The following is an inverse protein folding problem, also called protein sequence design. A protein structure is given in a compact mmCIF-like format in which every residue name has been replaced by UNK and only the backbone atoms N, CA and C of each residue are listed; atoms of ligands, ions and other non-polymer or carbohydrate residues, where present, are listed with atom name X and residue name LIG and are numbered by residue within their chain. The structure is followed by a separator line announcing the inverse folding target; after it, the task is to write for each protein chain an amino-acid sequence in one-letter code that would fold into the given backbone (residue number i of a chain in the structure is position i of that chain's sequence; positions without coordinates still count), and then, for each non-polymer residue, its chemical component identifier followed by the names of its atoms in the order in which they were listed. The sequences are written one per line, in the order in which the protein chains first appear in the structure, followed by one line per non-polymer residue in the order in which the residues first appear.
data_IF_966737039335
#
_entry.id   IF_966737039335
#
_cell.length_a   1.000
_cell.length_b   1.000
_cell.length_c   1.000
_cell.angle_alpha   90.00
_cell.angle_beta   90.00
_cell.angle_gamma   90.00
#
_symmetry.space_group_name_H-M   'P 1'
#
loop_
_entity.id
_entity.type
_entity.pdbx_description
1 polymer ?
#
# COMPACT_ATOMS: atom_id res chain seq x y z
N UNK A 1 2.49 -1.78 4.90
CA UNK A 1 2.38 -2.45 3.17
C UNK A 1 1.99 -3.59 3.05
N UNK A 2 2.61 -4.30 3.10
CA UNK A 2 1.90 -6.19 3.30
C UNK A 2 0.84 -6.55 3.54
N UNK A 3 1.05 -5.98 4.94
CA UNK A 3 -0.37 -6.08 5.76
C UNK A 3 -1.65 -5.45 5.14
N UNK A 4 -1.33 -3.82 4.83
CA UNK A 4 -2.36 -2.95 3.83
C UNK A 4 -3.14 -3.63 2.61
N UNK A 5 -2.03 -4.78 1.63
CA UNK A 5 -2.75 -4.97 0.50
C UNK A 5 -3.56 -6.55 0.95
N UNK A 6 -2.96 -7.50 2.16
CA UNK A 6 -3.48 -8.26 2.34
C UNK A 6 -5.36 -7.97 2.89
N UNK A 7 -4.56 -6.85 3.57
CA UNK A 7 -6.28 -6.38 3.94
C UNK A 7 -6.81 -6.00 2.89
N UNK A 8 -6.89 -5.29 1.83
CA UNK A 8 -7.51 -4.98 0.76
C UNK A 8 -8.08 -6.42 0.33
N UNK A 9 -7.10 -7.90 -0.04
CA UNK A 9 -7.00 -8.72 -0.84
C UNK A 9 -8.21 -9.73 -0.08
N UNK A 10 -8.51 -9.69 1.57
CA UNK A 10 -9.46 -10.15 2.26
C UNK A 10 -11.09 -9.62 2.44
N UNK A 11 -10.72 -8.69 1.50
CA UNK A 11 -11.96 -8.01 1.26
C UNK A 11 -13.32 -8.52 0.76
N UNK A 12 -14.64 -8.55 0.88
CA UNK A 12 -15.21 -9.68 -0.14
C UNK A 12 -15.57 -8.86 -1.43
N UNK A 13 -15.46 -7.46 -1.13
CA UNK A 13 -15.79 -6.46 -2.00
C UNK A 13 -14.62 -5.54 -2.34
N UNK A 14 -13.99 -5.26 -3.27
CA UNK A 14 -12.79 -3.79 -3.17
C UNK A 14 -13.87 -2.57 -4.05
N UNK A 15 -13.60 -1.92 -3.61
CA UNK A 15 -14.11 0.09 -4.26
C UNK A 15 -13.43 0.66 -3.94
N UNK A 16 -13.20 1.64 -5.25
CA UNK A 16 -12.38 2.58 -4.87
C UNK A 16 -12.34 3.76 -4.02
N UNK A 17 -13.16 3.97 -3.02
CA UNK A 17 -13.33 4.65 -1.49
C UNK A 17 -12.51 3.79 -0.78
N UNK A 18 -12.30 2.09 -0.63
CA UNK A 18 -11.76 2.10 0.29
C UNK A 18 -10.16 1.78 -0.39
N UNK A 19 -9.82 1.73 -1.42
CA UNK A 19 -8.14 1.46 -1.95
C UNK A 19 -7.56 2.72 -1.58
N UNK A 20 -8.64 4.10 -1.54
CA UNK A 20 -8.09 5.71 -1.17
C UNK A 20 -7.96 5.64 -0.22
N UNK A 21 -8.41 5.04 0.75
CA UNK A 21 -8.17 5.28 2.11
C UNK A 21 -7.15 4.48 2.63
N UNK A 22 -6.75 3.43 2.18
CA UNK A 22 -5.12 2.89 2.02
C UNK A 22 -4.42 3.22 1.49
N UNK A 23 -4.16 4.35 0.61
CA UNK A 23 -3.39 5.02 -0.25
C UNK A 23 -3.24 6.68 0.93
N UNK A 24 -4.29 6.97 1.31
CA UNK A 24 -4.01 8.05 1.84
C UNK A 24 -3.51 8.03 3.58
N UNK A 25 -3.92 6.26 4.07
CA UNK A 25 -3.05 6.21 4.97
C UNK A 25 -1.68 6.04 5.51
N UNK A 26 -1.06 5.14 4.07
CA UNK A 26 0.13 4.66 3.28
C UNK A 26 1.02 6.41 3.11
N UNK A 27 0.70 7.21 2.58
CA UNK A 27 0.85 8.85 2.36
C UNK A 27 1.33 9.24 3.94
N UNK A 28 0.08 9.42 4.60
CA UNK A 28 0.78 10.03 6.18
C UNK A 28 1.35 9.00 6.95
N UNK A 29 1.76 8.54 6.76
CA UNK A 29 2.66 6.98 7.37
C UNK A 29 4.01 7.49 6.84
N UNK A 30 4.25 6.78 5.85
CA UNK A 30 5.44 6.62 5.15
C UNK A 30 5.70 8.40 5.34
N UNK A 31 4.92 9.79 5.36
CA UNK A 31 5.87 10.77 5.34
C UNK A 31 6.03 10.90 6.57
N UNK A 32 5.34 10.80 7.72
CA UNK A 32 5.47 10.93 9.08
C UNK A 32 6.71 10.15 9.48
N UNK A 33 6.72 9.32 9.02
CA UNK A 33 8.01 7.92 9.20
C UNK A 33 8.91 8.50 8.75
N UNK A 34 8.86 9.26 7.77
CA UNK A 34 10.51 9.75 6.95
C UNK A 34 11.17 10.79 7.68
N UNK A 35 10.02 11.62 8.22
CA UNK A 35 10.21 13.23 8.88
C UNK A 35 10.92 12.99 9.88
N UNK A 36 10.35 12.04 10.72
CA UNK A 36 10.75 11.89 12.43
C UNK A 36 11.82 10.55 12.38
N UNK A 37 12.40 10.11 10.80
CA UNK A 37 13.65 9.74 10.47
C UNK A 37 13.55 7.99 11.02
N UNK A 38 12.57 7.37 11.41
CA UNK A 38 12.04 6.02 11.80
C UNK A 38 12.31 5.39 10.65
N UNK A 39 12.23 5.80 9.47
CA UNK A 39 12.54 4.95 8.19
C UNK A 39 13.72 6.13 7.05
N UNK A 40 14.30 5.12 6.33
CA UNK A 40 15.67 5.82 5.59
C UNK A 40 14.59 6.29 4.49
N UNK A 41 15.82 7.19 3.66
CA UNK A 41 14.80 7.77 2.29
C UNK A 41 14.95 6.47 1.49
N UNK A 42 15.57 5.86 1.28
CA UNK A 42 15.35 4.73 0.63
C UNK A 42 14.38 3.78 0.80
N UNK A 43 13.92 3.61 2.09
CA UNK A 43 12.78 2.74 2.26
C UNK A 43 11.66 3.47 1.83
N UNK A 44 11.56 4.74 2.21
CA UNK A 44 10.28 5.86 1.95
C UNK A 44 10.39 5.69 0.06
N UNK A 45 11.36 5.79 -0.39
CA UNK A 45 10.81 5.91 -2.25
C UNK A 45 10.36 4.72 -2.50
N UNK A 46 11.36 3.43 -2.14
CA UNK A 46 10.54 1.94 -2.31
C UNK A 46 8.92 1.70 -2.30
N UNK A 47 9.10 2.79 -0.61
CA UNK A 47 7.37 2.33 -0.33
C UNK A 47 6.81 3.41 -1.51
N UNK A 48 6.69 4.56 -1.27
CA UNK A 48 5.87 4.88 -2.64
C UNK A 48 5.70 4.66 -3.87
N UNK A 49 6.28 2.95 -4.50
CA UNK A 49 6.10 2.58 -5.51
C UNK A 49 5.01 1.71 -5.41
N UNK A 50 4.52 1.28 -3.80
CA UNK A 50 3.15 0.95 -3.82
C UNK A 50 2.07 1.23 -3.32
N UNK A 51 2.03 3.23 -2.89
CA UNK A 51 1.50 4.03 -2.65
C UNK A 51 0.69 4.60 -3.84
N UNK A 52 2.01 4.62 -4.57
CA UNK A 52 1.14 4.69 -5.99
C UNK A 52 0.38 3.63 -7.12
N UNK A 53 0.92 2.44 -6.84
CA UNK A 53 0.21 0.95 -7.42
C UNK A 53 -1.18 1.41 -7.20
N UNK A 54 -1.31 1.53 -5.62
CA UNK A 54 -2.35 1.33 -5.07
C UNK A 54 -3.65 2.64 -5.33
N UNK A 55 -2.77 3.61 -5.65
CA UNK A 55 -3.18 5.27 -6.20
C UNK A 55 -3.97 4.86 -7.34
N UNK A 56 -3.32 4.25 -8.49
CA UNK A 56 -3.47 3.62 -9.44
C UNK A 56 -4.47 2.80 -9.73
N UNK A 57 -5.00 1.97 -8.83
CA UNK A 57 -6.08 0.64 -8.81
C UNK A 57 -7.17 1.42 -7.93
N UNK A 58 -7.08 2.51 -7.29
CA UNK A 58 -8.33 2.94 -7.23
C UNK A 58 -9.01 4.04 -8.06
N UNK A 59 -8.07 4.74 -8.99
CA UNK A 59 -8.59 5.18 -10.26
C UNK A 59 -8.82 4.46 -11.34
N UNK A 60 -8.25 2.93 -11.48
CA UNK A 60 -8.70 1.84 -12.31
C UNK A 60 -10.53 1.43 -11.83
N UNK A 61 -10.59 1.35 -10.45
CA UNK A 61 -12.32 0.70 -9.98
C UNK A 61 -13.29 1.95 -10.21
N UNK A 62 -12.80 3.21 -10.04
CA UNK A 62 -13.62 4.33 -10.36
C UNK A 62 -13.86 4.53 -12.00
N UNK A 63 -13.05 3.95 -13.37
CA UNK A 63 -13.59 3.72 -14.33
C UNK A 63 -13.70 2.36 -15.14
N UNK A 64 -14.80 1.77 -13.42
CA UNK A 64 -15.12 0.48 -14.08
C UNK A 64 -14.75 -0.57 -14.11
N UNK A 65 -13.36 -0.74 -14.31
CA UNK A 65 -12.39 -1.88 -14.53
C UNK A 65 -12.84 -3.20 -13.76
N UNK A 66 -12.61 -4.25 -14.19
CA UNK A 66 -13.65 -5.65 -13.52
C UNK A 66 -12.77 -5.70 -12.12
N UNK A 67 -13.29 -6.15 -11.17
CA UNK A 67 -12.66 -6.67 -10.02
C UNK A 67 -11.33 -7.47 -9.96
N UNK A 68 -11.69 -8.42 -10.78
CA UNK A 68 -10.84 -9.76 -11.33
C UNK A 68 -9.22 -9.35 -11.78
N UNK A 69 -9.50 -8.10 -12.46
CA UNK A 69 -8.44 -7.48 -12.90
C UNK A 69 -7.17 -6.53 -11.62
N UNK A 70 -8.20 -6.01 -10.80
CA UNK A 70 -7.62 -5.25 -9.40
C UNK A 70 -7.37 -6.21 -8.61
N UNK A 71 -7.57 -7.28 -8.36
CA UNK A 71 -7.61 -8.30 -7.64
C UNK A 71 -6.16 -9.02 -8.23
N UNK A 72 -6.04 -9.19 -9.76
CA UNK A 72 -4.74 -9.55 -10.21
C UNK A 72 -3.32 -8.44 -9.78
N UNK A 73 -3.64 -7.14 -10.28
CA UNK A 73 -2.85 -6.04 -9.64
C UNK A 73 -2.63 -6.26 -8.17
N UNK A 74 -3.14 -6.14 -7.24
CA UNK A 74 -3.32 -6.17 -5.63
C UNK A 74 -2.09 -7.72 -5.40
N UNK A 75 -2.38 -8.76 -5.83
CA UNK A 75 -1.25 -9.91 -6.12
C UNK A 75 0.05 -9.38 -6.73
N UNK A 76 0.15 -8.64 -7.97
CA UNK A 76 1.46 -8.10 -7.76
C UNK A 76 1.85 -7.35 -7.43
N UNK A 77 1.11 -6.20 -6.77
CA UNK A 77 1.54 -5.05 -6.09
C UNK A 77 2.10 -5.69 -4.32
N UNK A 78 1.65 -7.40 -4.09
CA UNK A 78 1.42 -7.85 -2.63
C UNK A 78 3.29 -8.49 -3.23
N UNK A 79 3.27 -9.17 -3.75
CA UNK A 79 4.57 -9.61 -4.29
C UNK A 79 5.61 -8.23 -4.14
N UNK A 80 5.53 -6.98 -4.80
CA UNK A 80 6.25 -6.20 -4.56
C UNK A 80 6.71 -6.03 -3.25
N UNK A 81 5.47 -5.92 -2.65
CA UNK A 81 5.53 -5.66 -1.23
C UNK A 81 6.36 -6.22 -0.09
N UNK A 82 6.24 -7.92 -0.60
CA UNK A 82 7.41 -8.56 0.02
C UNK A 82 8.87 -8.26 -0.06
N UNK A 83 9.21 -8.46 -1.47
CA UNK A 83 10.61 -7.61 -1.58
C UNK A 83 10.82 -6.15 -1.12
N UNK A 84 10.02 -5.69 -0.97
CA UNK A 84 10.53 -4.00 -0.64
C UNK A 84 10.53 -4.93 1.09
N UNK A 85 9.59 -5.37 1.67
CA UNK A 85 10.14 -6.00 3.30
C UNK A 85 11.07 -6.61 3.47
N UNK A 86 11.38 -7.33 2.36
CA UNK A 86 12.96 -8.07 2.41
C UNK A 86 13.84 -7.14 2.61
N UNK A 87 13.69 -6.40 1.92
CA UNK A 87 14.79 -4.93 2.04
C UNK A 87 14.57 -4.43 3.09
N UNK A 88 13.26 -3.88 3.68
CA UNK A 88 13.20 -2.99 4.65
C UNK A 88 12.42 -3.85 5.58
N UNK A 89 12.86 -4.60 6.44
CA UNK A 89 12.40 -5.91 7.13
C UNK A 89 10.65 -5.00 8.61
N UNK A 90 11.43 -3.53 9.10
CA UNK A 90 10.77 -2.95 9.73
C UNK A 90 9.73 -2.16 9.13
N UNK A 91 9.93 -2.02 8.01
CA UNK A 91 8.81 -1.14 7.48
C UNK A 91 7.60 -0.88 7.48
N UNK A 92 7.18 -2.52 7.33
CA UNK A 92 5.64 -2.89 7.22
C UNK A 92 5.05 -2.68 9.11
N UNK A 93 5.81 -3.28 9.84
CA UNK A 93 5.58 -2.95 11.14
C UNK A 93 5.61 -1.70 11.86
N UNK A 94 6.31 -0.62 11.00
CA UNK A 94 6.35 1.13 11.44
C UNK A 94 5.53 1.72 11.05
N UNK A 95 4.83 1.27 9.77
CA UNK A 95 3.58 1.97 9.22
C UNK A 95 2.06 1.19 9.74
N UNK A 96 2.06 0.27 9.95
CA UNK A 96 1.32 -0.32 11.05
C UNK A 96 0.93 -0.14 11.86
N UNK A 97 1.72 0.09 13.09
CA UNK A 97 1.97 0.67 14.21
C UNK A 97 1.24 1.97 14.10
N UNK A 98 1.01 2.61 13.16
CA UNK A 98 0.31 4.23 13.09
C UNK A 98 -1.28 3.90 12.84
N UNK A 99 -1.51 2.67 12.50
CA UNK A 99 -2.97 2.16 12.40
C UNK A 99 -3.41 2.02 13.58
N UNK A 100 -4.52 3.21 14.28
CA UNK A 100 -4.92 3.50 15.42
C UNK A 100 -6.35 2.77 15.36
#
# INVERSE_FOLDING_TARGET
MQTCIVHLLGQPHIDAPTVRSEVDFLEQSLTQLRHDGSISNDAYLDAGAIEGGLAMLANLLDLGIPTSEVQEHLRQLHERAGRIHEAHPTLDGAVEARRR
#
